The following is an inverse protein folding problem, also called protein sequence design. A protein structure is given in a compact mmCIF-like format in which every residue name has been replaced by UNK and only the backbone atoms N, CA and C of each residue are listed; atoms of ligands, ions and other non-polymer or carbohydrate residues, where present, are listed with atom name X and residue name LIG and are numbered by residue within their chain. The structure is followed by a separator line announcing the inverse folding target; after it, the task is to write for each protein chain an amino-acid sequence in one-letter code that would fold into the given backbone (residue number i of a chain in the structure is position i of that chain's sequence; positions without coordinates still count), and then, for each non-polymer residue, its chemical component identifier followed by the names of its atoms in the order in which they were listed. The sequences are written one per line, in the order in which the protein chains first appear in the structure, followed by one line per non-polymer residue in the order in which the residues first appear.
data_IF_062321479148
#
_entry.id   IF_062321479148
#
_cell.length_a   1.000
_cell.length_b   1.000
_cell.length_c   1.000
_cell.angle_alpha   90.00
_cell.angle_beta   90.00
_cell.angle_gamma   90.00
#
_symmetry.space_group_name_H-M   'P 1'
#
loop_
_entity.id
_entity.type
_entity.pdbx_description
1 polymer ?
#
# COMPACT_ATOMS: atom_id res chain seq x y z
N UNK A 1 -4.48 -20.76 0.64
CA UNK A 1 -3.97 -19.93 1.82
C UNK A 1 -4.29 -18.85 2.30
N UNK A 2 -4.74 -18.85 3.53
CA UNK A 2 -4.45 -17.23 4.38
C UNK A 2 -4.03 -17.71 5.28
N UNK A 3 -2.74 -16.15 5.98
CA UNK A 3 -1.84 -15.63 6.80
C UNK A 3 -2.50 -14.54 7.55
N UNK A 4 -1.91 -14.84 9.14
CA UNK A 4 -3.06 -13.49 9.56
C UNK A 4 -1.99 -12.40 9.31
N UNK A 5 -0.60 -12.15 9.37
CA UNK A 5 0.16 -11.44 8.85
C UNK A 5 1.52 -11.79 7.30
N UNK A 6 1.99 -10.41 7.34
CA UNK A 6 3.34 -10.93 6.13
C UNK A 6 4.40 -11.22 6.74
N UNK A 7 4.66 -11.66 7.77
CA UNK A 7 5.96 -12.42 8.40
C UNK A 7 5.61 -14.27 8.81
N UNK A 8 4.59 -14.36 8.52
CA UNK A 8 4.23 -16.33 8.51
C UNK A 8 4.51 -16.67 7.45
N UNK A 9 5.36 -18.06 7.97
CA UNK A 9 6.02 -18.73 7.16
C UNK A 9 5.15 -19.71 6.85
N UNK A 10 5.33 -20.27 5.44
CA UNK A 10 4.94 -21.49 5.39
C UNK A 10 5.96 -22.35 4.79
N UNK A 11 5.37 -23.58 4.67
CA UNK A 11 6.85 -24.60 4.09
C UNK A 11 6.22 -25.80 2.46
N UNK A 12 4.99 -24.87 1.76
CA UNK A 12 4.58 -25.73 0.70
C UNK A 12 5.48 -25.09 -0.40
N UNK A 13 5.87 -25.99 -1.33
CA UNK A 13 6.48 -25.47 -2.40
C UNK A 13 5.69 -25.46 -4.03
N UNK A 14 5.68 -24.49 -4.25
CA UNK A 14 4.10 -23.87 -5.20
C UNK A 14 5.23 -23.08 -6.52
N UNK A 15 4.41 -23.21 -7.34
CA UNK A 15 4.65 -22.40 -8.48
C UNK A 15 5.11 -22.21 -9.96
N UNK A 16 5.51 -21.23 -10.37
CA UNK A 16 6.28 -21.16 -12.28
C UNK A 16 7.47 -21.16 -11.83
N UNK A 17 8.28 -21.52 -12.35
CA UNK A 17 10.01 -21.11 -12.84
C UNK A 17 9.91 -19.81 -13.22
N UNK A 18 11.02 -18.88 -12.59
CA UNK A 18 11.44 -17.70 -13.08
C UNK A 18 10.44 -16.75 -12.64
N UNK A 19 9.21 -16.81 -11.97
CA UNK A 19 7.93 -16.11 -11.35
C UNK A 19 7.85 -15.91 -9.92
N UNK A 20 8.36 -17.45 -9.49
CA UNK A 20 8.42 -17.80 -7.82
C UNK A 20 9.74 -16.84 -7.46
N UNK A 21 9.30 -16.36 -5.84
CA UNK A 21 10.82 -15.99 -5.46
C UNK A 21 11.95 -17.39 -4.75
N UNK A 22 12.95 -16.57 -4.66
CA UNK A 22 14.13 -17.36 -4.38
C UNK A 22 14.04 -18.12 -3.63
N UNK A 23 13.33 -17.72 -2.35
CA UNK A 23 12.99 -17.96 -1.21
C UNK A 23 11.82 -19.34 -1.22
N UNK A 24 11.04 -19.50 -1.85
CA UNK A 24 10.08 -20.60 -2.03
C UNK A 24 10.40 -22.28 -2.18
N UNK A 25 11.83 -22.66 -2.41
CA UNK A 25 12.21 -23.91 -1.49
C UNK A 25 12.56 -24.20 -0.36
N UNK A 26 12.39 -22.90 0.42
CA UNK A 26 12.30 -23.20 1.92
C UNK A 26 11.18 -22.87 2.82
N UNK A 27 10.79 -22.56 4.10
CA UNK A 27 10.07 -21.81 4.49
C UNK A 27 10.25 -20.40 4.37
N UNK A 28 8.92 -19.74 3.97
CA UNK A 28 9.00 -18.74 3.30
C UNK A 28 7.84 -17.81 3.98
N UNK A 29 7.20 -16.65 3.47
CA UNK A 29 6.21 -15.87 3.71
C UNK A 29 5.64 -16.10 2.65
N UNK A 30 4.18 -16.50 2.50
CA UNK A 30 3.51 -16.24 0.91
C UNK A 30 3.46 -14.59 0.51
N UNK A 31 2.92 -14.10 1.20
CA UNK A 31 2.89 -12.81 1.03
C UNK A 31 4.29 -11.56 0.49
N UNK A 32 5.40 -12.01 1.19
CA UNK A 32 6.44 -11.86 0.49
C UNK A 32 6.90 -12.23 -1.03
N UNK A 33 6.47 -13.62 -0.75
CA UNK A 33 6.95 -14.07 -2.15
C UNK A 33 5.76 -13.84 -3.46
N UNK A 34 4.58 -13.61 -2.97
CA UNK A 34 3.25 -12.75 -3.89
C UNK A 34 4.18 -11.51 -4.03
N UNK A 35 4.49 -10.50 -3.33
CA UNK A 35 5.52 -9.25 -3.47
C UNK A 35 6.51 -9.48 -4.67
N UNK A 36 7.00 -10.49 -5.28
CA UNK A 36 8.02 -10.53 -5.87
C UNK A 36 8.01 -10.68 -7.16
N UNK A 37 6.59 -11.39 -7.38
CA UNK A 37 5.79 -12.19 -7.98
C UNK A 37 5.32 -10.80 -9.14
N UNK A 38 4.53 -10.13 -8.10
CA UNK A 38 3.92 -8.66 -9.31
C UNK A 38 5.14 -7.99 -9.36
N UNK A 39 6.41 -7.67 -8.35
CA UNK A 39 7.54 -6.84 -9.37
C UNK A 39 7.83 -7.58 -10.23
N UNK A 40 8.30 -9.27 -10.72
CA UNK A 40 8.04 -9.68 -12.11
C UNK A 40 6.82 -9.33 -13.20
N UNK A 41 5.89 -9.11 -12.87
CA UNK A 41 4.69 -9.14 -13.31
C UNK A 41 5.00 -7.55 -13.85
N UNK A 42 5.29 -6.54 -13.24
CA UNK A 42 5.32 -5.13 -13.73
C UNK A 42 6.31 -4.53 -14.50
N UNK A 43 7.71 -5.61 -14.42
CA UNK A 43 8.58 -5.69 -15.05
C UNK A 43 8.31 -6.05 -16.87
N UNK A 44 7.85 -6.95 -16.77
CA UNK A 44 7.07 -7.52 -17.90
C UNK A 44 6.45 -7.01 -18.65
N UNK A 45 5.18 -6.24 -17.86
CA UNK A 45 4.16 -5.45 -18.65
C UNK A 45 5.27 -4.29 -19.04
N UNK A 46 5.81 -3.34 -18.07
CA UNK A 46 6.52 -2.01 -18.49
C UNK A 46 7.56 -2.41 -20.34
N UNK A 47 8.13 -3.45 -20.22
CA UNK A 47 9.18 -3.98 -21.20
C UNK A 47 8.27 -4.72 -22.10
N UNK A 48 7.00 -4.68 -22.73
CA UNK A 48 6.89 -5.49 -23.48
C UNK A 48 5.69 -4.20 -24.05
N UNK A 49 5.36 -2.93 -23.11
CA UNK A 49 5.10 -1.89 -23.63
C UNK A 49 5.56 -0.69 -23.98
N UNK A 50 7.15 -0.94 -23.76
CA UNK A 50 7.81 0.16 -23.92
C UNK A 50 7.59 1.82 -22.95
N UNK A 51 6.91 1.13 -21.87
CA UNK A 51 6.29 2.65 -20.75
C UNK A 51 7.79 2.59 -20.07
N UNK A 52 8.03 4.06 -20.38
CA UNK A 52 9.10 4.86 -19.48
C UNK A 52 8.59 5.27 -18.30
N UNK A 53 8.06 4.52 -17.25
CA UNK A 53 7.56 4.87 -15.95
C UNK A 53 8.40 4.67 -15.06
N UNK A 54 9.62 5.29 -15.20
CA UNK A 54 10.46 5.44 -14.23
C UNK A 54 10.51 5.21 -12.63
N UNK A 55 9.63 5.43 -11.79
CA UNK A 55 8.61 5.19 -10.54
C UNK A 55 8.62 3.93 -10.34
N UNK A 56 7.38 3.29 -11.27
CA UNK A 56 7.22 1.78 -11.84
C UNK A 56 8.10 0.94 -11.30
N UNK A 57 9.72 1.21 -12.59
CA UNK A 57 10.70 0.67 -13.26
C UNK A 57 11.21 0.25 -11.44
N UNK A 58 11.76 1.78 -10.70
CA UNK A 58 11.75 1.30 -9.46
C UNK A 58 11.16 0.56 -8.33
N UNK A 59 10.23 0.89 -7.79
CA UNK A 59 8.60 0.15 -7.18
C UNK A 59 9.37 -1.25 -7.98
N UNK A 60 8.93 -1.57 -8.96
CA UNK A 60 9.16 -3.16 -9.39
C UNK A 60 10.41 -4.02 -9.44
N UNK A 61 11.30 -3.08 -9.26
CA UNK A 61 13.12 -3.84 -8.77
C UNK A 61 12.75 -3.89 -7.54
N UNK A 62 12.33 -2.84 -6.59
CA UNK A 62 12.52 -3.43 -4.95
C UNK A 62 11.59 -4.03 -4.31
N UNK A 63 10.46 -4.52 -5.55
CA UNK A 63 9.57 -5.64 -5.20
C UNK A 63 10.27 -6.82 -5.74
N UNK A 64 11.04 -6.90 -6.29
CA UNK A 64 11.99 -8.33 -6.41
C UNK A 64 13.42 -8.12 -5.72
N UNK A 65 13.31 -7.64 -4.70
CA UNK A 65 14.70 -7.85 -3.70
C UNK A 65 14.60 -9.03 -3.41
N UNK A 66 15.75 -9.61 -3.46
CA UNK A 66 16.25 -10.80 -2.87
C UNK A 66 16.25 -10.76 -1.24
N UNK A 67 16.25 -10.05 -0.86
CA UNK A 67 15.72 -9.95 0.61
C UNK A 67 14.45 -9.90 0.82
N UNK A 68 13.64 -10.72 1.20
CA UNK A 68 12.53 -10.57 1.00
C UNK A 68 11.63 -9.56 2.57
N UNK A 69 12.60 -9.24 3.47
CA UNK A 69 12.46 -8.08 3.94
C UNK A 69 12.61 -6.35 3.65
N UNK A 70 13.52 -6.57 2.58
CA UNK A 70 13.59 -5.43 1.85
C UNK A 70 12.37 -4.98 0.58
N UNK A 71 11.36 -5.73 0.69
CA UNK A 71 10.59 -5.61 -0.65
C UNK A 71 9.21 -5.01 0.41
N UNK A 72 8.85 -3.85 -0.84
CA UNK A 72 7.71 -3.02 -0.13
C UNK A 72 6.44 -3.35 0.05
N UNK A 73 5.47 -3.08 0.66
CA UNK A 73 4.25 -3.47 0.52
C UNK A 73 3.38 -2.58 -0.94
N UNK A 74 2.83 -3.78 -1.47
CA UNK A 74 2.21 -2.94 -2.79
C UNK A 74 1.56 -1.89 -2.80
N UNK A 75 1.08 -2.03 -1.52
CA UNK A 75 0.05 -0.51 -1.07
C UNK A 75 0.76 0.80 -1.46
N UNK A 76 2.31 0.84 -1.00
CA UNK A 76 3.43 1.96 -0.71
C UNK A 76 3.97 2.23 -2.04
N UNK A 77 3.23 2.05 -3.40
CA UNK A 77 3.12 2.34 -4.10
C UNK A 77 3.17 3.66 -4.52
N UNK A 78 2.07 4.26 -3.59
CA UNK A 78 1.84 5.87 -3.62
C UNK A 78 3.13 6.78 -2.96
N UNK A 79 3.61 6.04 -2.52
CA UNK A 79 5.34 7.01 -2.11
C UNK A 79 6.24 7.12 -3.13
N UNK A 80 6.03 5.89 -4.75
CA UNK A 80 7.10 6.01 -5.44
C UNK A 80 6.55 6.74 -6.80
N UNK A 81 5.46 7.18 -6.58
CA UNK A 81 4.84 8.37 -7.75
C UNK A 81 4.52 9.85 -7.30
N UNK A 82 5.21 9.68 -5.72
CA UNK A 82 4.85 11.41 -5.09
C UNK A 82 5.78 11.96 -4.83
N UNK A 83 7.16 11.25 -5.29
CA UNK A 83 8.03 11.62 -5.16
C UNK A 83 9.17 12.96 -6.30
N UNK A 84 9.58 13.60 -6.34
CA UNK A 84 10.11 14.87 -7.13
C UNK A 84 11.33 13.73 -7.62
N UNK A 85 11.54 13.23 -8.75
CA UNK A 85 12.28 12.88 -9.53
C UNK A 85 14.15 13.34 -9.24
N UNK A 86 14.31 13.25 -7.92
CA UNK A 86 15.78 13.63 -7.58
C UNK A 86 16.53 12.15 -6.79
N UNK A 87 17.58 11.58 -7.80
CA UNK A 87 18.53 10.90 -7.31
C UNK A 87 18.31 9.27 -6.53
N UNK A 88 18.66 8.48 -7.26
CA UNK A 88 18.80 6.95 -6.09
C UNK A 88 19.68 7.23 -5.57
N UNK A 89 19.90 6.54 -4.38
CA UNK A 89 20.73 6.62 -3.21
C UNK A 89 20.31 6.43 -1.71
N UNK A 90 20.47 5.42 -0.95
CA UNK A 90 20.24 5.55 0.51
C UNK A 90 18.91 5.17 0.90
N UNK A 91 17.63 4.31 0.51
CA UNK A 91 16.82 4.12 2.10
C UNK A 91 17.40 3.59 3.55
N UNK A 92 18.18 4.19 3.96
CA UNK A 92 18.61 4.03 4.83
C UNK A 92 18.70 5.24 6.24
N UNK A 93 17.19 5.53 6.70
CA UNK A 93 17.45 5.41 8.20
C UNK A 93 15.94 5.41 8.07
N UNK A 94 15.64 4.88 9.13
CA UNK A 94 13.78 5.25 9.38
C UNK A 94 14.22 6.07 10.56
N UNK A 95 13.65 7.68 10.94
CA UNK A 95 14.02 8.56 12.10
C UNK A 95 11.88 8.88 12.49
N UNK A 96 11.78 8.20 13.46
CA UNK A 96 10.24 8.49 13.54
C UNK A 96 10.21 10.29 14.14
N UNK A 97 9.76 11.02 13.46
CA UNK A 97 9.17 12.38 14.09
C UNK A 97 7.53 12.77 13.85
N UNK A 98 7.03 11.58 14.97
CA UNK A 98 5.71 12.18 15.86
C UNK A 98 4.65 13.92 15.43
N UNK A 99 3.59 12.54 14.89
CA UNK A 99 2.53 13.84 14.37
C UNK A 99 2.34 14.61 16.34
N UNK A 100 2.30 16.42 15.88
CA UNK A 100 1.49 16.86 17.09
C UNK A 100 0.68 18.24 16.40
N UNK A 101 0.04 18.01 16.24
CA UNK A 101 -0.60 20.09 15.98
C UNK A 101 -1.99 19.55 16.64
N UNK A 102 -2.46 20.25 18.32
CA UNK A 102 -3.83 20.22 18.62
C UNK A 102 -3.83 21.84 18.24
N UNK A 103 -5.67 21.98 18.54
CA UNK A 103 -6.21 22.88 18.47
C UNK A 103 -6.08 24.28 17.73
N UNK A 104 -7.67 24.76 17.02
CA UNK A 104 -7.95 25.89 16.76
C UNK A 104 -8.78 26.58 17.61
N UNK A 105 -9.26 26.73 18.69
CA UNK A 105 -10.17 27.26 19.34
C UNK A 105 -9.99 29.22 18.71
N UNK A 106 -11.37 29.50 18.20
CA UNK A 106 -11.75 30.90 17.61
C UNK A 106 -13.06 31.36 17.94
N UNK A 107 -13.16 31.80 19.07
CA UNK A 107 -14.68 32.47 19.58
C UNK A 107 -15.48 33.48 18.61
N UNK A 108 -16.50 32.93 18.55
CA UNK A 108 -18.06 33.66 18.68
C UNK A 108 -18.78 34.79 17.78
N UNK A 109 -19.26 34.26 16.83
CA UNK A 109 -20.14 35.75 16.62
C UNK A 109 -22.14 35.55 16.85
N UNK A 110 -22.48 36.19 17.54
CA UNK A 110 -24.17 36.76 18.20
C UNK A 110 -25.11 36.31 16.51
N UNK A 111 -26.38 35.82 16.59
CA UNK A 111 -26.81 36.23 15.72
C UNK A 111 -28.42 35.02 16.18
N UNK A 112 -28.88 35.70 16.63
CA UNK A 112 -30.60 35.12 17.62
C UNK A 112 -31.21 34.99 16.72
N UNK A 113 -32.26 34.26 16.20
CA UNK A 113 -33.85 34.39 16.78
C UNK A 113 -34.30 33.01 15.89
N UNK A 114 -35.65 32.16 17.18
CA UNK A 114 -36.72 31.40 17.13
C UNK A 114 -37.19 29.86 16.00
N UNK A 115 -37.26 29.23 17.37
CA UNK A 115 -38.11 28.27 17.14
C UNK A 115 -38.05 27.04 16.60
N UNK A 116 -38.47 25.69 17.19
CA UNK A 116 -38.33 24.58 16.02
C UNK A 116 -40.34 24.56 16.11
N UNK A 117 -40.61 23.86 15.32
CA UNK A 117 -41.15 22.27 15.05
C UNK A 117 -41.45 21.95 13.92
N UNK A 118 -41.28 20.11 13.79
CA UNK A 118 -42.35 19.27 13.21
C UNK A 118 -41.73 17.63 13.81
N UNK A 119 -42.61 17.36 14.10
CA UNK A 119 -42.42 15.46 13.67
C UNK A 119 -43.42 15.22 13.00
N UNK A 120 -43.08 14.16 12.26
CA UNK A 120 -43.86 12.96 12.41
C UNK A 120 -43.59 12.16 11.07
N UNK A 121 -43.12 10.80 11.47
CA UNK A 121 -43.04 9.40 10.49
C UNK A 121 -44.62 9.15 10.13
N UNK A 122 -44.75 8.74 9.07
CA UNK A 122 -45.58 8.02 8.32
C UNK A 122 -45.44 7.47 7.38
N UNK A 123 -45.28 6.05 7.90
CA UNK A 123 -45.32 4.86 6.84
C UNK A 123 -46.66 4.44 6.49
N UNK A 124 -46.63 3.76 5.24
CA UNK A 124 -48.19 3.62 4.38
C UNK A 124 -46.92 2.87 3.51
N UNK A 125 -47.04 1.51 3.20
CA UNK A 125 -47.51 -0.04 3.01
C UNK A 125 -48.81 0.06 1.63
N UNK A 126 -48.53 -0.71 0.67
CA UNK A 126 -49.18 -1.85 0.04
C UNK A 126 -50.52 -1.04 -0.23
N UNK A 127 -51.16 -0.99 -1.79
CA UNK A 127 -51.46 -1.10 -3.12
C UNK A 127 -51.19 -1.79 -4.30
#
# INVERSE_FOLDING_TARGET
MRVEDEDEEVDDQCGTQNWTAPEVEKRHSPIKADRWACGRVLQSLLDRFGKEDESLRVFARDLTAHDPKQRPSVLEWGRYSALPFSHAGNIGNSDARKASRPRRDRVEGDGENTKPPNVKKQRLESG
#
